data_IF_335093405870
#
_entry.id   IF_335093405870
#
_cell.length_a   1.000
_cell.length_b   1.000
_cell.length_c   1.000
_cell.angle_alpha   90.00
_cell.angle_beta   90.00
_cell.angle_gamma   90.00
#
_symmetry.space_group_name_H-M   'P 1'
#
loop_
_entity.id
_entity.type
_entity.pdbx_description
1 polymer ?
#
# COMPACT_ATOMS: atom_id res chain seq x y z
N UNK A 1 22.18 -1.09 16.23
CA UNK A 1 21.43 -0.53 16.54
C UNK A 1 21.60 1.07 16.24
N UNK A 2 20.86 1.95 15.34
CA UNK A 2 21.21 3.19 15.01
C UNK A 2 20.61 4.20 15.98
N UNK A 3 20.37 4.82 16.92
CA UNK A 3 19.87 5.67 17.93
C UNK A 3 18.78 6.63 17.37
N UNK A 4 17.24 6.20 17.75
CA UNK A 4 16.32 6.75 17.08
C UNK A 4 16.78 8.05 17.25
N UNK A 5 17.26 9.46 16.55
CA UNK A 5 16.76 10.62 16.21
C UNK A 5 15.84 10.93 16.81
N UNK A 6 15.73 11.98 17.65
CA UNK A 6 14.59 12.69 18.15
C UNK A 6 13.89 13.31 17.16
N UNK A 7 12.77 13.57 16.51
CA UNK A 7 12.35 13.90 15.29
C UNK A 7 11.93 15.65 16.00
N UNK A 8 12.29 16.14 15.96
CA UNK A 8 12.18 17.59 16.08
C UNK A 8 10.19 18.05 15.60
N UNK A 9 10.07 18.35 16.95
CA UNK A 9 8.18 18.79 17.43
C UNK A 9 7.96 20.68 16.20
N UNK A 10 6.90 20.46 15.77
CA UNK A 10 6.79 22.30 16.09
C UNK A 10 5.21 22.09 16.23
N UNK A 11 5.31 23.34 17.36
CA UNK A 11 3.46 23.28 17.65
C UNK A 11 2.96 24.61 16.95
N UNK A 12 1.65 23.93 15.93
CA UNK A 12 1.00 24.99 15.14
C UNK A 12 -0.19 25.08 16.21
N UNK A 13 -1.30 25.71 16.04
CA UNK A 13 -2.29 26.54 16.57
C UNK A 13 -3.55 26.37 15.10
N UNK A 14 -4.48 25.71 15.20
CA UNK A 14 -5.99 25.54 14.35
C UNK A 14 -7.08 25.78 15.21
N UNK A 15 -7.74 26.72 14.56
CA UNK A 15 -9.08 26.97 14.71
C UNK A 15 -9.90 25.58 14.12
N UNK A 16 -10.59 25.35 15.00
CA UNK A 16 -11.63 23.78 14.19
C UNK A 16 -13.65 24.48 14.44
N UNK A 17 -13.77 24.38 13.85
CA UNK A 17 -15.36 24.15 14.34
C UNK A 17 -15.84 23.34 15.35
N UNK A 18 -16.55 23.66 16.63
CA UNK A 18 -16.71 22.71 17.68
C UNK A 18 -17.64 21.71 17.33
N UNK A 19 -18.54 21.16 16.36
CA UNK A 19 -18.84 20.38 15.92
C UNK A 19 -17.87 19.25 15.39
N UNK A 20 -16.69 19.65 14.66
CA UNK A 20 -15.60 19.11 14.18
C UNK A 20 -15.45 18.16 15.53
N UNK A 21 -14.60 19.63 16.15
CA UNK A 21 -13.95 18.91 17.58
C UNK A 21 -14.64 17.70 18.57
N UNK A 22 -15.72 17.63 18.27
CA UNK A 22 -17.07 16.75 18.85
C UNK A 22 -16.72 15.51 18.44
N UNK A 23 -16.29 15.47 17.35
CA UNK A 23 -16.52 14.00 16.02
C UNK A 23 -14.72 13.28 16.54
N UNK A 24 -13.92 14.40 16.36
CA UNK A 24 -12.20 14.22 16.67
C UNK A 24 -12.49 13.33 18.50
N UNK A 25 -13.01 14.11 19.01
CA UNK A 25 -13.26 13.64 21.23
C UNK A 25 -13.75 12.31 21.03
N UNK A 26 -14.90 12.28 21.15
CA UNK A 26 -16.01 10.97 20.33
C UNK A 26 -14.79 9.97 19.76
N UNK A 27 -14.40 10.23 18.86
CA UNK A 27 -12.94 9.28 17.84
C UNK A 27 -12.08 8.63 18.78
N UNK A 28 -11.31 9.92 19.46
CA UNK A 28 -10.03 9.68 19.94
C UNK A 28 -10.96 8.89 21.34
N UNK A 29 -11.83 8.75 22.08
CA UNK A 29 -11.95 8.44 22.99
C UNK A 29 -12.20 6.66 22.50
N UNK A 30 -12.92 6.47 21.64
CA UNK A 30 -13.29 5.14 21.22
C UNK A 30 -12.14 4.22 21.06
N UNK A 31 -10.93 5.06 20.34
CA UNK A 31 -10.03 4.07 19.78
C UNK A 31 -8.54 4.34 21.07
N UNK A 32 -9.32 5.08 22.08
CA UNK A 32 -8.20 4.93 23.31
C UNK A 32 -6.59 5.53 23.28
N UNK A 33 -7.53 6.59 22.20
CA UNK A 33 -6.10 7.87 21.85
C UNK A 33 -6.15 9.22 22.58
N UNK A 34 -5.85 10.21 22.19
CA UNK A 34 -5.81 11.77 22.16
C UNK A 34 -6.41 11.85 21.20
N UNK A 35 -6.89 13.07 21.32
CA UNK A 35 -6.99 14.39 20.28
C UNK A 35 -5.97 14.32 19.55
N UNK A 36 -4.88 15.01 20.22
CA UNK A 36 -3.77 15.52 19.33
C UNK A 36 -2.74 14.18 18.43
N UNK A 37 -3.26 12.80 19.40
CA UNK A 37 -2.14 11.47 18.22
C UNK A 37 -3.57 11.50 16.92
N UNK A 38 -5.03 11.51 17.56
CA UNK A 38 -5.70 11.59 16.22
C UNK A 38 -5.28 12.17 15.06
N UNK A 39 -5.65 13.92 15.27
CA UNK A 39 -4.82 14.71 14.51
C UNK A 39 -3.52 14.17 13.72
N UNK A 40 -2.75 14.39 14.43
CA UNK A 40 -1.63 13.73 13.65
C UNK A 40 -1.47 12.44 13.12
N UNK A 41 -2.35 11.71 13.43
CA UNK A 41 -2.46 10.50 12.57
C UNK A 41 -3.16 10.74 11.06
N UNK A 42 -4.16 12.06 11.42
CA UNK A 42 -4.45 12.22 10.17
C UNK A 42 -3.80 12.99 9.24
N UNK A 43 -3.31 13.60 9.89
CA UNK A 43 -2.15 14.80 9.09
C UNK A 43 -0.91 14.16 7.99
N UNK A 44 -0.62 13.05 9.30
CA UNK A 44 0.29 11.67 8.45
C UNK A 44 -0.17 11.32 7.00
N UNK A 45 -1.25 10.80 7.43
CA UNK A 45 -2.47 9.88 6.32
C UNK A 45 -1.86 11.05 5.37
N UNK A 46 -2.50 12.52 5.29
CA UNK A 46 -2.75 13.50 4.46
C UNK A 46 -1.08 13.34 3.82
N UNK A 47 -0.30 14.05 4.39
CA UNK A 47 0.88 14.10 3.98
C UNK A 47 1.74 12.72 3.11
N UNK A 48 1.13 11.28 3.71
CA UNK A 48 1.78 10.63 2.94
C UNK A 48 1.47 9.98 1.44
N UNK A 49 -0.39 10.28 1.52
CA UNK A 49 -1.01 9.18 1.17
C UNK A 49 -2.10 10.00 0.22
N UNK A 50 -2.95 10.72 1.03
CA UNK A 50 -4.50 11.32 0.62
C UNK A 50 -4.13 12.27 -0.89
N UNK A 51 -3.33 13.03 -0.40
CA UNK A 51 -3.38 13.91 -1.57
C UNK A 51 -2.74 13.61 -2.82
N UNK A 52 -2.06 12.29 -2.36
CA UNK A 52 -1.65 11.48 -4.04
C UNK A 52 -2.49 10.93 -4.33
N UNK A 53 -2.84 9.93 -3.49
CA UNK A 53 -4.59 9.05 -4.01
C UNK A 53 -5.53 9.95 -4.17
N UNK A 54 -5.80 10.86 -4.39
CA UNK A 54 -6.67 12.12 -4.81
C UNK A 54 -6.30 12.76 -6.12
N UNK A 55 -5.12 12.94 -6.67
CA UNK A 55 -4.41 13.34 -7.50
C UNK A 55 -4.47 12.16 -8.64
N UNK A 56 -4.20 11.03 -7.79
CA UNK A 56 -3.86 10.56 -9.12
C UNK A 56 -5.20 9.70 -9.44
N UNK A 57 -6.50 9.78 -8.90
CA UNK A 57 -7.94 9.43 -9.23
C UNK A 57 -8.17 8.11 -8.35
N UNK A 58 -7.66 7.69 -7.32
CA UNK A 58 -7.93 6.38 -6.44
C UNK A 58 -9.98 6.62 -6.06
N UNK A 59 -10.21 5.80 -5.92
CA UNK A 59 -11.32 5.60 -5.25
C UNK A 59 -12.05 4.44 -4.00
N UNK A 60 -12.72 5.18 -3.32
CA UNK A 60 -12.82 4.04 -2.06
C UNK A 60 -14.11 2.82 -2.37
N UNK A 61 -14.07 2.02 -1.88
CA UNK A 61 -14.81 0.76 -2.52
C UNK A 61 -14.82 -0.10 -1.11
N UNK A 62 -16.19 -0.71 -0.50
CA UNK A 62 -16.12 -1.37 0.46
C UNK A 62 -15.83 -3.16 0.15
N UNK A 63 -14.51 -3.08 1.41
CA UNK A 63 -14.41 -4.26 1.01
C UNK A 63 -14.98 -5.82 0.42
N UNK A 64 -15.91 -5.99 0.99
CA UNK A 64 -16.53 -7.46 0.44
C UNK A 64 -17.63 -6.56 -0.96
N UNK A 65 -18.27 -5.41 -0.96
CA UNK A 65 -18.15 -5.32 -3.18
C UNK A 65 -17.31 -5.06 -3.36
N UNK A 66 -15.95 -4.71 -3.40
CA UNK A 66 -15.10 -5.37 -4.05
C UNK A 66 -14.39 -6.63 -4.41
N UNK A 67 -14.79 -7.64 -3.56
CA UNK A 67 -14.24 -9.14 -3.28
C UNK A 67 -15.72 -9.18 -4.26
N UNK A 68 -16.57 -9.25 -4.33
CA UNK A 68 -18.01 -9.81 -5.22
C UNK A 68 -17.44 -9.26 -6.50
N UNK A 69 -17.21 -8.21 -7.18
CA UNK A 69 -16.73 -7.78 -7.96
C UNK A 69 -15.66 -8.73 -8.95
N UNK A 70 -14.91 -9.27 -7.94
CA UNK A 70 -13.42 -9.96 -8.42
C UNK A 70 -13.82 -11.03 -8.76
N UNK A 71 -14.76 -11.87 -7.98
CA UNK A 71 -15.27 -13.23 -7.85
C UNK A 71 -16.35 -13.46 -9.20
N UNK A 72 -16.78 -12.70 -9.76
CA UNK A 72 -17.68 -12.54 -10.94
C UNK A 72 -16.58 -12.62 -11.98
N UNK A 73 -15.56 -12.37 -11.95
CA UNK A 73 -14.38 -12.46 -13.16
C UNK A 73 -13.65 -13.75 -13.17
N UNK A 74 -13.68 -13.82 -14.52
CA UNK A 74 -12.36 -15.34 -14.65
C UNK A 74 -11.54 -15.04 -14.32
N UNK A 75 -10.44 -16.41 -14.00
CA UNK A 75 -9.22 -16.09 -13.17
C UNK A 75 -8.14 -15.21 -14.87
N UNK A 76 -8.67 -16.00 -15.80
CA UNK A 76 -7.63 -15.21 -16.80
C UNK A 76 -8.07 -13.88 -17.26
N UNK A 77 -9.01 -13.37 -17.29
CA UNK A 77 -9.77 -11.70 -17.11
C UNK A 77 -8.97 -10.92 -15.54
N UNK A 78 -8.57 -11.39 -14.63
CA UNK A 78 -8.01 -10.82 -13.46
C UNK A 78 -7.00 -11.24 -13.80
N UNK A 79 -6.48 -11.94 -14.18
CA UNK A 79 -4.75 -12.10 -14.96
C UNK A 79 -4.43 -10.66 -15.65
N UNK A 80 -4.98 -10.98 -16.77
CA UNK A 80 -4.91 -9.69 -18.06
C UNK A 80 -4.86 -8.05 -17.60
N UNK A 81 -6.31 -7.83 -16.75
CA UNK A 81 -6.24 -6.98 -15.73
C UNK A 81 -5.22 -6.33 -15.11
N UNK A 82 -4.67 -7.12 -14.31
CA UNK A 82 -3.11 -6.88 -13.43
C UNK A 82 -1.99 -7.14 -13.79
N UNK A 83 -1.96 -7.68 -14.99
CA UNK A 83 -0.61 -7.22 -16.20
C UNK A 83 -0.69 -5.96 -16.74
N UNK A 84 -1.98 -5.67 -17.60
CA UNK A 84 -2.20 -4.48 -17.86
C UNK A 84 -1.72 -3.00 -17.00
N UNK A 85 -2.04 -3.16 -15.83
CA UNK A 85 -2.00 -1.92 -14.96
C UNK A 85 -1.03 -2.37 -14.67
N UNK A 86 0.00 -3.47 -14.19
CA UNK A 86 1.33 -3.64 -13.45
C UNK A 86 2.39 -3.26 -14.46
N UNK A 87 1.95 -3.11 -15.82
CA UNK A 87 3.05 -2.82 -16.75
C UNK A 87 3.56 -0.99 -16.81
N UNK A 88 2.43 -0.60 -16.57
CA UNK A 88 2.39 0.66 -16.27
C UNK A 88 2.20 1.60 -15.18
N UNK A 89 0.77 1.28 -14.21
CA UNK A 89 0.86 2.52 -13.00
C UNK A 89 1.88 2.16 -11.67
N UNK A 90 2.39 1.03 -11.80
CA UNK A 90 3.42 0.74 -10.56
C UNK A 90 4.32 1.90 -10.62
N UNK A 91 4.76 1.95 -12.41
CA UNK A 91 6.51 3.23 -12.44
C UNK A 91 5.48 4.23 -12.33
N UNK A 92 4.54 4.70 -13.35
CA UNK A 92 3.88 6.02 -12.88
C UNK A 92 3.62 6.79 -11.48
N UNK A 93 3.01 6.08 -11.02
CA UNK A 93 3.02 6.41 -9.45
C UNK A 93 4.01 6.42 -8.58
N UNK A 94 5.09 5.63 -8.76
CA UNK A 94 6.44 5.78 -8.26
C UNK A 94 7.18 7.00 -8.45
N UNK A 95 7.31 7.09 -9.52
CA UNK A 95 7.75 8.62 -10.51
C UNK A 95 6.81 9.91 -9.96
N UNK A 96 5.03 9.61 -10.06
CA UNK A 96 4.80 10.75 -9.20
C UNK A 96 4.87 10.62 -8.06
N UNK A 97 5.03 9.73 -7.02
CA UNK A 97 5.56 10.55 -5.72
C UNK A 97 6.89 10.12 -5.02
N UNK A 98 7.47 9.55 -5.57
CA UNK A 98 8.93 9.28 -4.94
C UNK A 98 9.91 9.99 -5.99
N UNK A 99 9.55 10.12 -7.57
CA UNK A 99 10.53 10.69 -8.19
C UNK A 99 11.53 10.09 -8.52
N UNK A 100 11.63 8.54 -8.60
CA UNK A 100 12.09 7.43 -8.86
C UNK A 100 11.66 6.32 -8.97
N UNK A 101 12.52 5.31 -9.77
CA UNK A 101 12.49 4.10 -10.03
C UNK A 101 13.36 2.93 -9.60
N UNK A 102 13.48 2.96 -8.16
CA UNK A 102 14.66 2.16 -7.48
C UNK A 102 13.75 1.22 -6.30
N UNK A 103 13.89 0.09 -6.64
CA UNK A 103 14.14 -0.97 -5.35
C UNK A 103 12.94 -0.43 -4.08
N UNK A 104 14.21 0.45 -3.35
CA UNK A 104 13.55 1.41 -2.21
C UNK A 104 11.85 1.73 -2.38
N UNK A 105 12.04 2.50 -3.54
CA UNK A 105 10.98 3.30 -3.77
C UNK A 105 9.74 2.30 -4.25
N UNK A 106 9.98 0.97 -4.69
CA UNK A 106 9.21 -0.11 -5.26
C UNK A 106 8.52 -0.44 -3.44
N UNK A 107 9.49 -1.06 -2.35
CA UNK A 107 9.33 -1.24 -1.77
C UNK A 107 8.26 -0.26 -0.81
N UNK A 108 8.66 0.88 -0.77
CA UNK A 108 8.20 2.20 -0.20
C UNK A 108 6.75 2.76 -0.45
N UNK A 109 6.20 1.83 -2.17
CA UNK A 109 4.95 1.96 -2.50
C UNK A 109 3.62 0.33 -2.00
N UNK A 110 4.73 -0.59 -1.42
CA UNK A 110 4.29 -1.57 -1.30
C UNK A 110 3.78 -1.22 0.19
N UNK A 111 4.53 -0.50 0.72
CA UNK A 111 4.55 0.09 2.32
C UNK A 111 2.82 0.67 2.50
N UNK A 112 3.00 1.84 1.57
CA UNK A 112 2.12 2.77 1.41
C UNK A 112 0.63 2.07 0.94
N UNK A 113 0.37 1.21 -0.21
CA UNK A 113 -0.78 0.52 -0.52
C UNK A 113 -1.22 -0.77 0.93
N UNK A 114 -0.51 -1.32 1.44
CA UNK A 114 -0.34 -2.06 2.31
C UNK A 114 -1.01 -1.18 3.65
N UNK A 115 -0.36 -0.04 4.04
CA UNK A 115 -0.82 0.73 4.90
C UNK A 115 -2.60 1.46 4.79
N UNK A 116 -2.98 1.86 3.56
CA UNK A 116 -3.43 2.89 3.31
C UNK A 116 -4.63 2.53 1.94
N UNK A 117 -4.30 1.53 1.18
CA UNK A 117 -4.92 1.58 -0.26
C UNK A 117 -5.59 -0.08 0.03
N UNK A 118 -5.51 -0.78 1.01
CA UNK A 118 -6.32 -1.95 1.46
C UNK A 118 -5.50 -3.25 0.51
N UNK A 119 -4.32 -3.01 0.62
CA UNK A 119 -3.71 -4.40 -0.40
C UNK A 119 -3.47 -5.81 0.07
N UNK A 120 -3.70 -5.34 1.63
CA UNK A 120 -3.24 -6.57 2.69
C UNK A 120 -1.77 -6.10 3.22
N UNK A 121 -1.64 -6.95 4.27
CA UNK A 121 -0.26 -6.68 5.06
C UNK A 121 1.00 -7.29 4.97
N UNK A 122 2.22 -6.51 4.59
CA UNK A 122 2.86 -7.54 4.01
C UNK A 122 4.63 -7.58 4.94
N UNK A 123 5.09 -8.42 4.82
CA UNK A 123 6.30 -8.66 5.18
C UNK A 123 7.19 -8.76 4.22
N UNK A 124 8.77 -8.24 4.18
CA UNK A 124 9.77 -8.21 3.27
C UNK A 124 11.22 -9.07 4.26
N UNK A 125 11.63 -10.18 3.95
CA UNK A 125 12.70 -11.06 4.10
C UNK A 125 13.95 -10.70 3.01
N UNK A 126 14.83 -9.89 3.16
CA UNK A 126 16.45 -9.85 2.92
C UNK A 126 17.47 -11.73 3.07
N UNK A 127 16.87 -12.56 2.38
CA UNK A 127 17.51 -13.57 2.43
C UNK A 127 18.97 -13.93 2.47
N UNK A 128 19.22 -12.79 1.11
CA UNK A 128 20.95 -12.34 1.01
C UNK A 128 21.07 -10.88 0.89
N UNK A 129 22.13 -9.90 0.55
CA UNK A 129 22.50 -9.25 0.26
C UNK A 129 21.40 -8.53 -1.28
N UNK A 130 21.14 -9.43 -1.96
CA UNK A 130 20.59 -9.34 -3.44
C UNK A 130 19.02 -10.20 -3.33
N UNK A 131 18.96 -11.07 -2.43
CA UNK A 131 17.87 -11.95 -2.68
C UNK A 131 16.46 -11.95 -1.52
N UNK A 132 15.19 -11.82 -2.23
CA UNK A 132 13.97 -11.35 -1.36
C UNK A 132 13.01 -12.27 -1.19
N UNK A 133 12.53 -12.47 -0.30
CA UNK A 133 11.03 -13.07 -0.17
C UNK A 133 10.86 -11.81 0.71
N UNK A 134 8.79 -11.71 -0.38
CA UNK A 134 7.76 -11.29 0.23
C UNK A 134 6.78 -11.48 0.40
N UNK A 135 6.09 -11.22 1.18
CA UNK A 135 4.63 -12.02 1.53
C UNK A 135 3.87 -11.10 1.76
N UNK A 136 2.75 -11.06 1.04
CA UNK A 136 1.66 -10.13 1.06
C UNK A 136 0.45 -11.07 1.95
N UNK A 137 -0.04 -10.31 2.82
CA UNK A 137 -1.37 -11.43 3.36
C UNK A 137 -2.80 -10.30 3.50
N UNK A 138 -3.70 -11.16 2.72
CA UNK A 138 -5.23 -10.38 2.84
C UNK A 138 -6.59 -11.21 3.12
N UNK A 139 -7.94 -10.64 2.81
CA UNK A 139 -8.69 -11.66 3.26
C UNK A 139 -9.62 -11.32 2.21
N UNK A 140 -9.10 -11.13 0.82
CA UNK A 140 -10.22 -10.65 -0.44
C UNK A 140 -10.45 -12.10 -1.33
N UNK A 141 -9.98 -13.68 -0.68
CA UNK A 141 -9.96 -14.41 -1.02
C UNK A 141 -8.65 -15.05 -2.96
N UNK A 142 -9.05 -15.96 -3.31
CA UNK A 142 -7.50 -16.49 -4.81
C UNK A 142 -7.91 -15.39 -5.80
N UNK A 143 -8.51 -14.66 -6.39
CA UNK A 143 -8.98 -14.00 -7.15
C UNK A 143 -7.98 -12.84 -7.21
N UNK A 144 -8.30 -12.39 -5.46
CA UNK A 144 -7.14 -10.97 -5.42
C UNK A 144 -5.95 -11.78 -5.41
N UNK A 145 -5.87 -13.16 -4.95
CA UNK A 145 -3.88 -13.06 -5.23
C UNK A 145 -3.77 -13.29 -6.22
N UNK A 146 -4.44 -13.73 -7.26
CA UNK A 146 -4.46 -13.80 -8.62
C UNK A 146 -3.44 -12.27 -9.23
N UNK A 147 -4.40 -11.20 -8.64
CA UNK A 147 -4.15 -10.00 -8.83
C UNK A 147 -3.22 -9.12 -8.58
N UNK A 148 -3.13 -9.98 -7.11
CA UNK A 148 -1.84 -9.37 -6.43
C UNK A 148 -0.16 -9.85 -7.32
N UNK A 149 -0.02 -11.12 -7.57
CA UNK A 149 0.77 -11.83 -7.76
C UNK A 149 1.08 -11.65 -9.45
N UNK A 150 0.17 -11.48 -10.54
CA UNK A 150 0.44 -10.78 -11.93
C UNK A 150 0.99 -8.97 -11.63
N UNK A 151 0.34 -8.33 -10.70
CA UNK A 151 0.31 -6.84 -10.67
C UNK A 151 2.13 -6.66 -10.24
N UNK A 152 2.12 -7.11 -9.10
CA UNK A 152 3.58 -7.37 -8.21
C UNK A 152 4.54 -7.71 -9.11
N UNK A 153 4.21 -9.30 -10.28
CA UNK A 153 5.25 -9.35 -11.16
C UNK A 153 5.75 -8.48 -12.42
N UNK A 154 4.62 -7.66 -12.87
CA UNK A 154 5.02 -6.94 -13.90
C UNK A 154 5.32 -5.46 -13.56
N UNK A 155 5.02 -5.09 -11.89
CA UNK A 155 5.40 -3.86 -11.32
C UNK A 155 6.86 -4.01 -11.11
N UNK A 156 7.41 -5.22 -10.43
CA UNK A 156 9.06 -5.55 -10.22
C UNK A 156 9.63 -5.37 -12.02
N UNK A 157 8.82 -6.15 -12.71
CA UNK A 157 9.56 -5.77 -14.03
C UNK A 157 10.09 -4.80 -14.58
N UNK A 158 8.58 -3.87 -14.46
CA UNK A 158 8.63 -2.61 -15.04
C UNK A 158 9.40 -1.28 -14.76
N UNK A 159 9.61 -1.42 -13.48
CA UNK A 159 10.16 -0.42 -12.82
C UNK A 159 11.84 -0.71 -12.02
N UNK A 160 11.77 -2.09 -12.00
CA UNK A 160 13.19 -2.57 -11.63
C UNK A 160 14.14 -3.68 -12.44
N UNK A 161 13.51 -3.96 -13.34
CA UNK A 161 13.61 -5.26 -14.75
C UNK A 161 14.16 -6.18 -13.88
N UNK A 162 13.18 -7.00 -12.29
CA UNK A 162 13.13 -8.05 -11.76
C UNK A 162 11.84 -8.64 -11.98
N UNK A 163 12.65 -10.05 -12.71
CA UNK A 163 11.24 -11.37 -12.53
C UNK A 163 11.45 -11.98 -11.27
N UNK A 164 10.25 -11.99 -10.16
CA UNK A 164 10.18 -12.54 -8.96
C UNK A 164 9.60 -13.92 -9.84
N UNK A 165 9.94 -15.04 -8.89
CA UNK A 165 9.43 -16.51 -9.03
C UNK A 165 7.86 -16.25 -7.46
N UNK A 166 6.63 -16.50 -8.30
CA UNK A 166 5.52 -15.93 -7.75
C UNK A 166 4.75 -17.71 -7.07
N UNK A 167 4.36 -17.89 -5.56
CA UNK A 167 3.55 -18.57 -5.31
C UNK A 167 2.42 -18.29 -4.80
N UNK A 168 0.90 -18.38 -5.55
CA UNK A 168 -0.36 -17.91 -5.11
C UNK A 168 -1.15 -19.02 -4.19
N UNK A 169 -1.36 -18.82 -2.70
CA UNK A 169 -2.44 -19.16 -2.19
C UNK A 169 -3.71 -18.66 -1.99
N UNK A 170 -4.66 -18.86 -1.01
CA UNK A 170 -6.12 -17.92 -0.99
C UNK A 170 -6.30 -16.53 -0.48
N UNK A 171 -5.25 -16.21 -0.04
CA UNK A 171 -5.22 -15.61 0.85
C UNK A 171 -3.68 -15.05 1.73
N UNK A 172 -2.45 -15.64 0.30
CA UNK A 172 -1.78 -14.82 -0.01
C UNK A 172 -0.87 -14.77 -1.01
N UNK A 173 0.41 -14.21 -1.25
CA UNK A 173 0.85 -14.19 -2.37
C UNK A 173 2.42 -14.23 -2.14
N UNK A 174 2.81 -14.91 -1.85
CA UNK A 174 4.72 -15.21 -1.81
C UNK A 174 5.64 -14.69 -3.32
N UNK A 175 6.22 -13.67 -3.51
CA UNK A 175 7.22 -13.39 -4.43
C UNK A 175 8.65 -13.56 -3.85
N UNK A 176 9.36 -14.21 -4.88
CA UNK A 176 10.55 -14.72 -4.61
C UNK A 176 11.40 -13.92 -5.60
N UNK A 177 12.82 -13.06 -5.07
CA UNK A 177 13.39 -12.17 -6.46
C UNK A 177 15.01 -11.93 -5.89
N UNK A 178 15.67 -11.60 -7.18
CA UNK A 178 17.23 -11.53 -6.77
C UNK A 178 17.16 -9.74 -7.66
N UNK A 179 17.45 -9.26 -6.99
CA UNK A 179 18.35 -7.76 -7.72
C UNK A 179 19.57 -7.82 -8.61
N UNK A 180 20.17 -7.21 -9.07
CA UNK A 180 21.19 -7.25 -10.25
C UNK A 180 22.09 -6.63 -9.69
#
# INVERSE_FOLDING_TARGET
MKARQQQKTVTRTIRLPGSLDSVLQKDAKEKRTTVNSLISSIITRYAEWDRYADAFGFICLPRNGFKLILDALGDETVRQIAETIGSRQPRELMMFVFKKTTLDAFLSQISLFSRYAGFGTYEIEAVSERDYTMVVHHELGRKWSIYLAHLGSQGLKSTVNVAPKVHIAENSVVFKFSVP
#
